data_IF_153994574503
#
_entry.id   IF_153994574503
#
_cell.length_a   1.000
_cell.length_b   1.000
_cell.length_c   1.000
_cell.angle_alpha   90.00
_cell.angle_beta   90.00
_cell.angle_gamma   90.00
#
_symmetry.space_group_name_H-M   'P 1'
#
loop_
_entity.id
_entity.type
_entity.pdbx_description
1 polymer ?
#
# COMPACT_ATOMS: atom_id res chain seq x y z
N UNK A 1 -11.79 17.25 0.89
CA UNK A 1 -11.84 17.77 0.21
C UNK A 1 -12.46 15.85 0.03
N UNK A 2 -13.65 15.50 -0.52
CA UNK A 2 -14.24 14.37 -0.43
C UNK A 2 -13.49 13.61 -1.82
N UNK A 3 -13.67 12.39 -1.97
CA UNK A 3 -12.64 11.77 -2.53
C UNK A 3 -13.66 11.45 -3.89
N UNK A 4 -13.47 11.54 -5.10
CA UNK A 4 -14.52 11.45 -6.56
C UNK A 4 -14.37 10.28 -6.96
N UNK A 5 -15.41 9.40 -6.12
CA UNK A 5 -15.15 8.01 -6.68
C UNK A 5 -16.17 8.07 -8.08
N UNK A 6 -16.33 8.98 -8.59
CA UNK A 6 -17.15 8.64 -9.66
C UNK A 6 -15.96 8.07 -10.95
N UNK A 7 -14.65 9.36 -10.77
CA UNK A 7 -13.66 9.41 -11.43
C UNK A 7 -12.49 7.95 -10.92
N UNK A 8 -12.94 7.28 -10.21
CA UNK A 8 -12.26 6.46 -9.40
C UNK A 8 -12.64 5.02 -10.16
N UNK A 9 -11.23 4.03 -10.56
CA UNK A 9 -11.39 2.64 -10.39
C UNK A 9 -10.63 2.14 -9.42
N UNK A 10 -11.58 0.95 -8.96
CA UNK A 10 -11.08 0.00 -7.38
C UNK A 10 -10.62 -1.34 -8.25
N UNK A 11 -9.40 -1.29 -8.31
CA UNK A 11 -9.14 -2.93 -8.26
C UNK A 11 -8.46 -3.89 -7.47
N UNK A 12 -8.96 -5.08 -7.02
CA UNK A 12 -8.72 -5.96 -6.20
C UNK A 12 -7.76 -6.62 -7.19
N UNK A 13 -6.62 -6.48 -6.43
CA UNK A 13 -5.16 -7.50 -6.74
C UNK A 13 -5.59 -9.20 -5.86
N UNK A 14 -5.70 -8.88 -4.57
CA UNK A 14 -5.77 -10.15 -3.61
C UNK A 14 -6.56 -9.90 -2.83
N UNK A 15 -7.04 -10.95 -1.99
CA UNK A 15 -7.57 -10.68 -0.39
C UNK A 15 -7.85 -12.03 0.19
N UNK A 16 -7.67 -12.07 1.26
CA UNK A 16 -7.55 -13.01 2.01
C UNK A 16 -7.76 -12.87 4.01
N UNK A 17 -7.75 -13.94 4.34
CA UNK A 17 -8.06 -13.74 6.12
C UNK A 17 -6.13 -14.83 6.24
N UNK A 18 -6.05 -13.74 7.56
CA UNK A 18 -4.76 -13.46 8.19
C UNK A 18 -4.90 -14.24 9.95
N UNK A 19 -4.56 -15.41 10.05
CA UNK A 19 -4.69 -15.76 11.48
C UNK A 19 -2.91 -15.70 11.92
N UNK A 20 -3.00 -14.77 13.27
CA UNK A 20 -1.35 -15.01 13.36
C UNK A 20 -1.58 -15.90 15.06
N UNK A 21 -0.36 -16.21 15.28
CA UNK A 21 0.11 -17.45 16.16
C UNK A 21 0.44 -16.75 17.39
N UNK A 22 -0.56 -17.50 18.59
CA UNK A 22 -0.43 -17.20 20.02
C UNK A 22 0.80 -17.26 20.32
N UNK A 23 1.28 -16.44 21.54
CA UNK A 23 2.34 -16.48 21.80
C UNK A 23 3.75 -15.94 21.28
N UNK A 24 3.17 -15.32 20.07
CA UNK A 24 4.42 -14.67 19.60
C UNK A 24 4.12 -13.10 19.00
N UNK A 25 4.63 -12.15 20.07
CA UNK A 25 4.37 -10.73 20.12
C UNK A 25 4.65 -9.94 18.43
N UNK A 26 5.51 -10.54 17.88
CA UNK A 26 5.38 -10.26 16.44
C UNK A 26 6.11 -10.84 15.25
N UNK A 27 5.22 -10.61 14.10
CA UNK A 27 6.23 -11.73 13.12
C UNK A 27 7.70 -11.05 12.21
N UNK A 28 8.32 -11.23 12.40
CA UNK A 28 9.70 -10.96 11.99
C UNK A 28 9.68 -10.36 10.47
N UNK A 29 8.28 -10.31 9.85
CA UNK A 29 7.65 -9.95 8.39
C UNK A 29 7.15 -8.82 8.64
N UNK A 30 6.72 -8.43 9.76
CA UNK A 30 6.13 -7.27 10.19
C UNK A 30 6.76 -6.08 10.79
N UNK A 31 8.33 -6.14 10.87
CA UNK A 31 8.88 -5.00 11.76
C UNK A 31 9.88 -4.34 10.15
N UNK A 32 8.62 -3.11 10.07
CA UNK A 32 9.62 -1.81 9.22
C UNK A 32 8.77 -2.55 7.95
N UNK A 33 7.97 -3.06 7.63
CA UNK A 33 7.69 -3.36 6.55
C UNK A 33 6.94 -2.24 5.15
N UNK A 34 7.61 -2.48 4.43
CA UNK A 34 6.88 -0.96 2.81
C UNK A 34 6.49 -2.10 2.85
N UNK A 35 4.21 -1.42 2.03
CA UNK A 35 3.53 -2.13 1.42
C UNK A 35 3.77 -1.78 0.26
N UNK A 36 3.74 -2.68 -0.89
CA UNK A 36 3.95 -2.05 -2.46
C UNK A 36 2.44 -1.67 -3.04
N UNK A 37 1.52 -2.01 -2.17
CA UNK A 37 0.06 -1.75 -2.88
C UNK A 37 -0.80 -1.01 -1.75
N UNK A 38 -1.88 -0.48 -2.27
CA UNK A 38 -3.19 -0.09 -1.17
C UNK A 38 -3.48 -1.50 -0.60
N UNK A 39 -3.53 -1.62 0.56
CA UNK A 39 -4.06 -3.17 1.74
C UNK A 39 -5.07 -2.56 2.92
N UNK A 40 -6.16 -2.92 2.73
CA UNK A 40 -6.74 -2.88 3.95
C UNK A 40 -6.77 -4.25 4.62
N UNK A 41 -6.90 -3.60 6.11
CA UNK A 41 -6.94 -4.71 6.86
C UNK A 41 -8.03 -4.11 8.19
N UNK A 42 -8.92 -5.64 8.24
CA UNK A 42 -10.21 -5.72 8.84
C UNK A 42 -10.23 -6.41 10.07
N UNK A 43 -10.24 -5.88 11.09
CA UNK A 43 -9.80 -6.92 12.49
C UNK A 43 -11.28 -7.75 12.81
N UNK A 44 -10.87 -9.32 12.83
CA UNK A 44 -12.09 -9.90 13.09
C UNK A 44 -12.21 -10.37 14.44
N UNK A 45 -10.57 -10.52 15.10
CA UNK A 45 -10.09 -10.99 16.59
C UNK A 45 -8.50 -10.10 16.85
N UNK A 46 -8.71 -10.32 18.15
CA UNK A 46 -7.31 -9.93 18.80
C UNK A 46 -6.87 -8.97 18.98
N UNK A 47 -6.03 -8.28 19.72
CA UNK A 47 -5.07 -6.98 19.54
C UNK A 47 -3.86 -6.72 19.29
N UNK A 48 -3.53 -5.70 18.62
CA UNK A 48 -2.22 -5.51 18.27
C UNK A 48 -1.90 -3.81 18.79
N UNK A 49 -0.57 -3.51 18.63
CA UNK A 49 -0.37 -1.76 18.42
C UNK A 49 0.42 -1.83 16.90
N UNK A 50 -0.07 -0.79 15.91
CA UNK A 50 0.77 -0.43 15.00
C UNK A 50 1.51 0.73 14.92
N UNK A 51 2.58 0.62 14.82
CA UNK A 51 3.44 2.05 14.33
C UNK A 51 3.40 2.28 13.11
N UNK A 52 2.55 3.63 13.10
CA UNK A 52 2.31 4.17 11.84
C UNK A 52 3.46 5.48 11.45
N UNK A 53 3.37 6.19 10.21
CA UNK A 53 3.29 7.75 10.10
C UNK A 53 2.65 8.19 11.32
N UNK A 54 2.38 9.18 11.80
CA UNK A 54 1.56 9.84 12.68
C UNK A 54 1.67 9.57 14.19
N UNK A 55 2.21 7.76 14.45
CA UNK A 55 2.13 7.66 15.43
C UNK A 55 1.99 5.80 15.65
N UNK A 56 2.10 5.62 17.15
CA UNK A 56 1.74 4.41 17.57
C UNK A 56 -0.11 4.08 17.87
N UNK A 57 -0.99 3.35 16.91
CA UNK A 57 -1.96 3.25 17.15
C UNK A 57 -2.27 1.52 17.88
N UNK A 58 -3.35 2.08 18.72
CA UNK A 58 -3.89 0.88 19.08
C UNK A 58 -5.30 0.08 18.58
N UNK A 59 -4.71 -1.06 18.02
CA UNK A 59 -6.27 -1.42 17.29
C UNK A 59 -6.90 -3.07 17.75
N UNK A 60 -7.73 -3.63 17.78
CA UNK A 60 -8.60 -4.20 18.21
C UNK A 60 -9.99 -5.03 16.88
N UNK A 61 -10.35 -5.95 17.70
CA UNK A 61 -11.98 -6.22 16.62
C UNK A 61 -12.58 -5.25 16.15
N UNK A 62 -12.80 -5.21 15.07
CA UNK A 62 -13.35 -3.95 14.14
C UNK A 62 -12.81 -3.12 13.66
N UNK A 63 -11.63 -2.84 14.47
CA UNK A 63 -10.76 -1.62 13.68
C UNK A 63 -10.79 -1.99 11.89
N UNK A 64 -10.48 -1.01 11.51
CA UNK A 64 -10.26 -1.39 10.01
C UNK A 64 -8.85 0.24 9.66
N UNK A 65 -7.94 -0.28 8.90
CA UNK A 65 -6.42 0.20 8.71
C UNK A 65 -6.74 0.11 7.09
N UNK A 66 -6.65 1.51 6.30
CA UNK A 66 -5.81 1.51 5.21
C UNK A 66 -4.54 1.60 5.16
N UNK A 67 -3.44 0.63 4.69
CA UNK A 67 -2.14 1.00 4.47
C UNK A 67 -2.14 1.10 3.12
N UNK A 68 -1.10 2.03 3.08
CA UNK A 68 -0.83 2.85 1.65
C UNK A 68 0.78 2.45 1.34
N UNK A 69 0.75 2.56 -0.23
CA UNK A 69 2.17 2.16 -0.73
C UNK A 69 3.13 2.74 -0.42
N UNK A 70 4.64 2.45 0.02
CA UNK A 70 5.69 3.05 0.06
C UNK A 70 5.76 3.46 1.75
N UNK A 71 4.39 3.74 2.72
CA UNK A 71 4.55 3.31 4.25
C UNK A 71 5.41 2.35 4.80
N UNK A 72 6.01 2.65 5.96
CA UNK A 72 6.67 1.78 6.94
C UNK A 72 5.56 1.56 7.89
N UNK A 73 5.41 0.33 8.34
CA UNK A 73 4.74 -0.41 9.23
C UNK A 73 5.37 -1.17 9.92
N UNK A 74 5.07 -0.95 11.50
CA UNK A 74 5.46 -1.98 12.68
C UNK A 74 4.03 -2.68 13.43
N UNK A 75 3.67 -4.16 13.16
CA UNK A 75 2.74 -4.37 13.66
C UNK A 75 3.11 -5.54 14.98
N UNK A 76 2.87 -5.00 16.12
CA UNK A 76 2.90 -5.91 17.20
C UNK A 76 1.49 -6.14 18.15
N UNK A 77 1.26 -7.79 17.76
CA UNK A 77 0.16 -8.29 18.49
C UNK A 77 0.62 -8.52 20.02
N UNK A 78 -0.66 -8.36 21.17
CA UNK A 78 -0.98 -9.30 22.13
C UNK A 78 -0.42 -10.21 21.67
N UNK A 79 0.56 -11.16 22.54
CA UNK A 79 0.64 -12.49 22.46
C UNK A 79 -0.53 -13.64 23.19
N UNK A 80 -1.33 -12.92 24.38
CA UNK A 80 -2.50 -13.97 24.54
C UNK A 80 -3.55 -13.53 23.81
N UNK A 81 -3.81 -12.47 22.95
CA UNK A 81 -4.67 -12.65 21.86
C UNK A 81 -4.52 -11.92 20.59
N UNK A 82 -4.33 -12.96 19.88
CA UNK A 82 -3.67 -13.00 18.81
C UNK A 82 -4.71 -12.06 17.55
N UNK A 83 -4.60 -11.70 16.65
CA UNK A 83 -4.55 -11.08 15.58
C UNK A 83 -5.75 -11.81 14.53
N UNK A 84 -6.74 -11.69 14.18
CA UNK A 84 -7.24 -12.53 12.94
C UNK A 84 -7.77 -11.31 12.09
N UNK A 85 -7.48 -10.98 10.94
CA UNK A 85 -7.74 -9.67 9.84
C UNK A 85 -8.17 -10.75 8.63
N UNK A 86 -9.18 -9.82 8.23
CA UNK A 86 -9.34 -9.75 6.71
C UNK A 86 -8.77 -8.71 6.14
N UNK A 87 -7.45 -9.16 4.90
CA UNK A 87 -6.63 -8.44 4.39
C UNK A 87 -7.57 -8.18 2.46
N UNK A 88 -7.21 -7.11 2.24
CA UNK A 88 -7.33 -6.69 0.65
C UNK A 88 -6.26 -5.70 -0.06
N UNK A 89 -5.86 -6.20 -0.98
CA UNK A 89 -4.78 -5.51 -1.57
C UNK A 89 -5.86 -5.43 -2.78
N UNK A 90 -5.39 -4.18 -2.87
CA UNK A 90 -6.01 -3.02 -4.17
C UNK A 90 -5.02 -1.85 -5.06
N UNK A 91 -5.26 -1.53 -5.91
CA UNK A 91 -5.51 -0.64 -6.42
C UNK A 91 -6.30 0.60 -6.76
N UNK A 92 -6.24 1.89 -6.75
CA UNK A 92 -7.46 2.71 -7.07
C UNK A 92 -6.00 3.28 -8.45
N UNK A 93 -7.34 3.53 -9.48
CA UNK A 93 -6.92 4.12 -10.54
C UNK A 93 -7.85 5.04 -11.49
N UNK A 94 -7.13 6.83 -11.22
CA UNK A 94 -7.83 7.52 -11.72
C UNK A 94 -8.48 7.47 -13.03
N UNK A 95 -9.25 8.46 -13.78
CA UNK A 95 -9.48 8.55 -15.24
C UNK A 95 -8.81 8.57 -16.22
N UNK A 96 -7.47 9.23 -15.64
CA UNK A 96 -6.33 9.00 -17.03
C UNK A 96 -5.55 7.73 -17.03
N UNK A 97 -5.82 6.38 -16.17
CA UNK A 97 -5.26 5.08 -16.31
C UNK A 97 -3.95 5.01 -14.88
N UNK A 98 -4.02 6.29 -13.96
CA UNK A 98 -2.76 6.47 -13.73
C UNK A 98 -3.44 5.88 -11.63
N UNK A 99 -2.15 5.66 -10.70
CA UNK A 99 -2.30 5.07 -9.73
C UNK A 99 -2.73 6.64 -9.45
N UNK A 100 -3.99 6.20 -8.46
CA UNK A 100 -4.32 7.50 -7.48
C UNK A 100 -3.90 7.05 -5.51
N UNK A 101 -3.16 7.81 -4.82
CA UNK A 101 -3.64 7.56 -3.56
C UNK A 101 -4.08 8.90 -2.75
N UNK A 102 -5.22 8.46 -2.09
CA UNK A 102 -6.33 9.80 -1.44
C UNK A 102 -4.95 10.29 -0.24
N UNK A 103 -4.97 11.81 -0.30
CA UNK A 103 -4.86 12.01 1.25
C UNK A 103 -5.09 11.40 2.24
N UNK A 104 -4.49 11.78 3.49
CA UNK A 104 -4.90 11.45 4.91
C UNK A 104 -6.58 12.60 5.33
N UNK A 105 -6.29 13.92 4.74
CA UNK A 105 -7.67 14.53 4.55
C UNK A 105 -8.85 13.60 3.86
N UNK A 106 -8.69 12.84 2.88
CA UNK A 106 -9.75 12.63 1.81
C UNK A 106 -10.05 11.08 2.59
N UNK A 107 -8.79 10.33 2.98
CA UNK A 107 -9.30 8.98 3.61
C UNK A 107 -7.91 8.79 4.71
N UNK A 108 -8.68 8.83 5.77
CA UNK A 108 -7.22 8.82 7.12
C UNK A 108 -6.68 7.57 6.83
N UNK A 109 -5.55 7.45 7.43
CA UNK A 109 -5.02 5.42 7.24
C UNK A 109 -5.82 4.54 8.38
N UNK A 110 -6.44 5.36 9.31
CA UNK A 110 -6.86 4.68 10.57
C UNK A 110 -8.21 4.78 10.73
N UNK A 111 -9.02 3.79 10.12
CA UNK A 111 -10.43 4.37 10.90
C UNK A 111 -11.23 3.52 11.91
N UNK A 112 -10.68 4.36 13.44
CA UNK A 112 -11.34 3.72 14.09
C UNK A 112 -12.49 3.09 14.86
N UNK A 113 -12.38 2.14 15.26
CA UNK A 113 -13.21 1.18 15.83
C UNK A 113 -14.46 1.94 16.00
N UNK A 114 -15.57 2.25 14.59
CA UNK A 114 -16.79 2.26 14.72
C UNK A 114 -17.18 0.87 14.06
N UNK A 115 -18.07 0.57 15.70
CA UNK A 115 -18.44 -0.68 15.56
C UNK A 115 -19.80 -0.76 14.34
N UNK A 116 -19.49 -0.92 13.00
CA UNK A 116 -20.22 -1.04 11.93
C UNK A 116 -20.10 -2.56 11.58
N UNK A 117 -20.75 -3.45 12.22
CA UNK A 117 -20.46 -4.99 11.97
C UNK A 117 -20.73 -5.33 10.15
N UNK A 118 -20.95 -4.37 9.65
CA UNK A 118 -21.69 -4.53 7.92
C UNK A 118 -20.27 -4.64 7.04
N UNK A 119 -19.27 -3.61 7.79
CA UNK A 119 -18.09 -3.32 6.97
C UNK A 119 -17.21 -4.68 7.01
N UNK A 120 -17.10 -5.21 8.22
CA UNK A 120 -16.52 -6.65 8.85
C UNK A 120 -17.05 -7.82 7.45
N UNK A 121 -18.79 -7.41 7.27
CA UNK A 121 -19.31 -8.61 7.00
C UNK A 121 -18.78 -8.46 5.33
N UNK A 122 -18.57 -7.04 4.49
CA UNK A 122 -18.36 -7.05 3.06
C UNK A 122 -16.77 -7.49 3.00
N UNK A 123 -16.30 -6.94 4.05
CA UNK A 123 -14.58 -7.88 3.66
C UNK A 123 -14.66 -9.04 3.71
N UNK A 124 -15.43 -10.13 4.29
CA UNK A 124 -15.33 -11.27 4.61
C UNK A 124 -16.24 -11.98 3.10
N UNK A 125 -17.18 -10.88 2.52
CA UNK A 125 -17.73 -11.58 1.59
C UNK A 125 -16.98 -11.44 0.30
N UNK A 126 -15.86 -10.28 0.46
CA UNK A 126 -14.70 -9.67 -0.58
C UNK A 126 -13.96 -11.33 -1.03
N UNK A 127 -13.66 -11.75 0.18
CA UNK A 127 -13.02 -12.90 0.50
C UNK A 127 -12.89 -13.84 0.00
N UNK A 128 -14.54 -14.43 0.27
CA UNK A 128 -15.53 -15.41 0.40
C UNK A 128 -15.21 -15.65 -1.61
N UNK A 129 -15.91 -14.29 -2.14
CA UNK A 129 -16.27 -14.61 -3.49
C UNK A 129 -14.21 -14.71 -4.06
N UNK A 130 -13.45 -14.03 -3.63
CA UNK A 130 -11.84 -14.47 -4.09
C UNK A 130 -11.81 -15.75 -3.81
N UNK A 131 -12.23 -16.32 -3.10
CA UNK A 131 -11.94 -18.15 -2.30
C UNK A 131 -12.22 -18.86 -3.65
N UNK A 132 -13.58 -18.86 -3.61
CA UNK A 132 -14.61 -19.26 -4.42
C UNK A 132 -14.40 -19.39 -5.89
N UNK A 133 -13.75 -18.34 -6.42
CA UNK A 133 -12.86 -18.49 -8.13
C UNK A 133 -12.00 -19.65 -8.04
N UNK A 134 -11.39 -19.59 -6.94
CA UNK A 134 -10.00 -20.93 -7.30
C UNK A 134 -10.53 -22.48 -6.97
N UNK A 135 -11.60 -22.11 -6.70
CA UNK A 135 -12.68 -23.93 -6.44
C UNK A 135 -13.24 -23.82 -7.74
N UNK A 136 -13.69 -22.94 -8.38
CA UNK A 136 -14.13 -23.12 -9.73
C UNK A 136 -13.14 -23.42 -10.71
N UNK A 137 -11.32 -23.02 -10.32
CA UNK A 137 -10.80 -23.55 -11.86
C UNK A 137 -10.64 -24.80 -11.02
N UNK A 138 -10.84 -25.33 -10.29
CA UNK A 138 -10.19 -27.12 -9.76
C UNK A 138 -11.44 -27.78 -9.89
N UNK A 139 -12.52 -27.07 -9.76
CA UNK A 139 -13.58 -28.40 -10.43
C UNK A 139 -14.45 -27.32 -11.42
N UNK A 140 -14.50 -27.23 -12.61
CA UNK A 140 -15.60 -26.47 -13.74
C UNK A 140 -17.30 -27.21 -13.20
N UNK A 141 -16.93 -28.11 -13.05
CA UNK A 141 -18.11 -29.35 -13.49
C UNK A 141 -19.35 -28.54 -12.55
N UNK A 142 -19.24 -28.06 -10.96
CA UNK A 142 -19.54 -27.92 -9.95
C UNK A 142 -20.24 -26.20 -10.52
N UNK A 143 -20.30 -25.72 -11.21
CA UNK A 143 -20.50 -24.16 -11.53
C UNK A 143 -21.82 -24.50 -12.75
N UNK A 144 -22.12 -23.45 -12.82
CA UNK A 144 -22.82 -22.99 -14.01
C UNK A 144 -22.21 -22.16 -14.94
N UNK A 145 -22.72 -23.06 -16.18
CA UNK A 145 -21.62 -22.50 -16.92
C UNK A 145 -22.07 -20.71 -17.74
N UNK A 146 -20.35 -20.31 -17.41
CA UNK A 146 -21.13 -18.84 -17.65
C UNK A 146 -20.25 -18.34 -16.41
N UNK A 147 -19.89 -18.47 -15.15
CA UNK A 147 -18.57 -17.37 -14.94
C UNK A 147 -17.34 -17.88 -15.17
N UNK A 148 -16.76 -16.52 -15.02
CA UNK A 148 -15.93 -16.64 -15.37
C UNK A 148 -14.90 -16.48 -14.53
N UNK A 149 -13.47 -16.59 -14.31
CA UNK A 149 -12.40 -16.09 -13.42
C UNK A 149 -12.43 -14.63 -13.21
N UNK A 150 -12.41 -13.69 -14.54
CA UNK A 150 -12.64 -12.59 -14.80
C UNK A 150 -13.75 -11.89 -13.94
N UNK A 151 -14.82 -12.43 -13.78
CA UNK A 151 -16.06 -11.65 -13.31
C UNK A 151 -15.83 -11.75 -11.34
N UNK A 152 -15.30 -12.71 -10.96
CA UNK A 152 -15.06 -12.63 -9.58
C UNK A 152 -14.28 -11.11 -8.76
N UNK A 153 -13.04 -10.58 -10.06
CA UNK A 153 -12.54 -9.64 -9.91
C UNK A 153 -13.05 -8.62 -9.77
N UNK A 154 -14.27 -8.71 -10.99
CA UNK A 154 -15.07 -7.51 -10.99
C UNK A 154 -16.13 -7.05 -10.24
N UNK A 155 -16.67 -8.34 -9.68
CA UNK A 155 -17.70 -8.36 -8.34
C UNK A 155 -17.01 -7.53 -7.23
N UNK A 156 -15.58 -8.71 -6.73
CA UNK A 156 -15.11 -7.61 -5.61
C UNK A 156 -14.94 -6.49 -5.66
N UNK A 157 -14.23 -6.10 -6.98
CA UNK A 157 -13.75 -4.70 -7.16
C UNK A 157 -14.82 -4.06 -6.97
N UNK A 158 -15.99 -3.84 -7.43
CA UNK A 158 -17.44 -3.59 -7.23
C UNK A 158 -17.68 -3.85 -5.55
N UNK A 159 -17.58 -4.82 -4.91
CA UNK A 159 -17.63 -4.62 -3.30
C UNK A 159 -16.66 -3.96 -2.45
N UNK A 160 -15.64 -4.01 -2.97
CA UNK A 160 -14.75 -3.52 -2.40
C UNK A 160 -14.73 -1.35 -2.73
N UNK A 161 -15.06 -1.19 -3.66
CA UNK A 161 -15.86 0.35 -4.15
C UNK A 161 -16.79 0.43 -3.11
N UNK A 162 -17.89 -0.05 -3.05
CA UNK A 162 -18.71 0.16 -1.97
C UNK A 162 -18.35 0.23 -0.54
N UNK A 163 -17.41 -0.51 -0.18
CA UNK A 163 -16.61 -0.75 0.79
C UNK A 163 -16.61 0.90 1.39
N UNK A 164 -15.22 1.35 0.44
CA UNK A 164 -14.36 2.19 0.55
C UNK A 164 -15.50 3.73 0.35
N UNK A 165 -16.39 3.49 -0.40
CA UNK A 165 -17.04 5.25 -0.02
C UNK A 165 -18.28 4.73 1.17
N UNK A 166 -18.73 3.91 1.67
CA UNK A 166 -19.12 3.85 2.51
C UNK A 166 -18.25 4.37 3.60
N UNK A 167 -17.03 4.00 3.59
CA UNK A 167 -16.05 4.21 5.23
C UNK A 167 -15.84 6.07 4.95
N UNK A 168 -15.67 6.12 3.39
CA UNK A 168 -15.43 7.51 3.24
C UNK A 168 -16.79 8.36 3.48
N UNK A 169 -17.95 8.30 3.27
CA UNK A 169 -19.05 8.74 3.40
C UNK A 169 -19.19 9.15 5.23
N UNK A 170 -18.66 7.90 5.96
CA UNK A 170 -18.67 8.20 7.36
C UNK A 170 -18.00 8.87 8.02
N UNK A 171 -16.81 9.09 7.53
CA UNK A 171 -15.96 9.77 8.01
C UNK A 171 -15.98 11.31 7.42
N UNK A 172 -16.86 11.69 6.40
CA UNK A 172 -17.08 12.80 6.20
C UNK A 172 -18.09 13.60 7.07
N UNK A 173 -19.09 12.63 7.44
CA UNK A 173 -19.87 12.90 9.15
C UNK A 173 -19.50 13.07 10.18
N UNK A 174 -17.91 12.63 10.88
CA UNK A 174 -18.45 12.38 11.62
C UNK A 174 -16.54 12.93 11.96
N UNK A 175 -15.60 14.22 11.27
CA UNK A 175 -14.65 14.73 11.57
C UNK A 175 -14.67 15.61 12.06
N UNK A 176 -13.90 15.94 13.30
CA UNK A 176 -13.95 17.12 13.85
C UNK A 176 -12.84 17.78 13.46
N UNK A 177 -13.18 19.26 13.66
CA UNK A 177 -12.67 20.43 13.21
C UNK A 177 -10.48 20.25 13.61
N UNK A 178 -10.79 19.50 15.02
CA UNK A 178 -9.22 19.63 15.40
C UNK A 178 -8.84 18.45 14.45
N UNK A 179 -8.71 18.06 13.70
CA UNK A 179 -8.16 16.82 12.65
C UNK A 179 -7.63 17.66 11.69
N UNK A 180 -8.29 18.77 10.96
CA UNK A 180 -7.97 19.50 10.03
C UNK A 180 -6.66 19.73 9.85
N UNK A 181 -5.94 20.45 11.04
CA UNK A 181 -4.56 20.91 11.10
C UNK A 181 -3.39 20.11 11.12
N UNK A 182 -3.68 19.00 11.76
CA UNK A 182 -3.16 17.85 11.83
C UNK A 182 -2.60 17.08 9.99
N UNK A 183 -3.43 16.83 9.67
CA UNK A 183 -3.90 16.40 7.73
C UNK A 183 -3.21 17.56 6.99
N UNK A 184 -2.88 18.75 7.28
CA UNK A 184 -2.71 20.06 6.34
C UNK A 184 -1.14 19.29 6.23
N UNK A 185 -0.14 18.81 7.01
CA UNK A 185 0.97 18.57 6.96
C UNK A 185 1.37 17.05 6.71
N UNK A 186 0.46 16.44 6.85
CA UNK A 186 0.43 14.83 6.08
C UNK A 186 0.08 15.42 4.52
N UNK A 187 -1.07 16.04 4.24
CA UNK A 187 -1.50 15.63 3.34
C UNK A 187 -0.39 16.44 2.14
N UNK A 188 0.71 17.95 2.55
CA UNK A 188 1.74 18.10 1.84
C UNK A 188 2.79 16.87 1.91
N UNK A 189 3.12 16.07 2.73
CA UNK A 189 4.37 14.79 2.62
C UNK A 189 3.73 14.03 1.55
N UNK A 190 2.26 13.68 1.89
CA UNK A 190 1.84 12.88 0.31
C UNK A 190 1.79 14.03 -0.52
N UNK A 191 1.58 14.82 -1.38
CA UNK A 191 1.65 15.34 -2.40
C UNK A 191 3.17 15.16 -2.85
N UNK A 192 3.61 15.80 -2.03
CA UNK A 192 5.28 15.63 -2.45
C UNK A 192 6.15 14.07 -2.79
N UNK A 193 5.55 12.90 -1.99
CA UNK A 193 6.24 11.59 -2.42
C UNK A 193 5.37 11.44 -3.62
N UNK A 194 4.13 11.74 -4.13
CA UNK A 194 3.20 11.58 -5.57
C UNK A 194 4.25 12.58 -6.48
N UNK A 195 4.62 13.26 -6.29
CA UNK A 195 5.65 14.71 -7.03
C UNK A 195 6.93 13.74 -7.75
N UNK A 196 7.65 13.33 -6.46
CA UNK A 196 8.92 12.39 -6.40
C UNK A 196 9.04 11.35 -7.10
N UNK A 197 7.84 10.60 -7.49
CA UNK A 197 7.48 9.38 -7.94
C UNK A 197 7.11 9.49 -9.17
N UNK A 198 6.43 10.74 -9.48
CA UNK A 198 6.17 11.49 -11.31
C UNK A 198 7.78 11.55 -12.10
N UNK A 199 8.48 12.19 -10.54
CA UNK A 199 9.72 12.80 -11.76
C UNK A 199 10.71 11.91 -11.30
N UNK A 200 10.56 11.14 -10.85
CA UNK A 200 11.59 9.58 -10.26
C UNK A 200 12.71 9.43 -11.50
N UNK A 201 12.60 9.95 -12.58
CA UNK A 201 13.57 9.61 -13.42
C UNK A 201 14.71 10.92 -13.63
N UNK A 202 14.24 12.23 -13.00
CA UNK A 202 15.41 13.25 -12.71
C UNK A 202 16.24 13.18 -11.37
N UNK A 203 17.04 13.82 -11.44
CA UNK A 203 17.49 14.40 -10.07
C UNK A 203 16.66 15.30 -8.79
N UNK A 204 16.53 14.76 -7.79
CA UNK A 204 15.99 15.60 -6.42
C UNK A 204 16.49 16.49 -6.20
N UNK A 205 16.12 17.41 -6.01
CA UNK A 205 16.49 19.07 -5.56
C UNK A 205 15.30 19.36 -4.57
N UNK A 206 15.74 18.79 -3.07
CA UNK A 206 14.91 19.10 -1.96
C UNK A 206 13.91 20.34 -2.12
N UNK A 207 15.42 21.39 -2.30
CA UNK A 207 15.23 22.70 -2.37
C UNK A 207 13.68 23.51 -2.77
N UNK A 208 14.23 22.94 -4.47
CA UNK A 208 13.07 23.34 -5.47
C UNK A 208 11.69 22.08 -5.01
N UNK A 209 12.04 21.27 -4.31
CA UNK A 209 10.17 20.81 -3.70
C UNK A 209 9.93 21.42 -2.66
N UNK A 210 10.72 22.02 -1.91
CA UNK A 210 10.52 22.59 -0.90
C UNK A 210 9.22 23.94 -1.33
N UNK A 211 10.25 24.26 -2.12
CA UNK A 211 9.90 25.90 -3.12
C UNK A 211 8.57 25.87 -3.60
N UNK A 212 7.82 24.46 -4.18
CA UNK A 212 6.81 24.28 -5.02
C UNK A 212 5.32 24.13 -3.56
N UNK A 213 5.81 23.84 -2.51
CA UNK A 213 4.88 23.67 -1.42
C UNK A 213 5.06 24.92 -0.84
N UNK A 214 5.53 25.86 -1.09
CA UNK A 214 5.17 27.07 -0.19
C UNK A 214 6.27 27.17 0.87
N UNK A 215 7.16 25.76 1.13
CA UNK A 215 7.47 25.42 2.32
C UNK A 215 9.58 26.25 2.48
N UNK A 216 9.79 26.16 3.41
CA UNK A 216 11.54 26.47 3.41
C UNK A 216 11.85 24.90 3.43
N UNK A 217 13.09 24.83 3.01
CA UNK A 217 13.95 23.15 2.42
C UNK A 217 13.74 22.54 4.17
N UNK A 218 14.08 23.36 5.27
CA UNK A 218 14.43 22.53 6.76
C UNK A 218 12.78 21.93 6.87
N UNK A 219 12.07 23.46 6.84
CA UNK A 219 10.10 22.80 7.28
C UNK A 219 9.62 21.66 6.34
N UNK A 220 9.85 21.87 4.79
CA UNK A 220 9.53 20.37 4.14
C UNK A 220 10.08 19.14 4.31
N UNK A 221 11.44 19.26 4.57
CA UNK A 221 12.51 18.19 5.28
C UNK A 221 11.76 17.57 6.57
N UNK A 222 11.48 18.14 7.66
CA UNK A 222 10.66 17.83 8.64
C UNK A 222 9.32 17.08 8.11
N UNK A 223 8.31 17.67 7.82
CA UNK A 223 7.35 17.63 7.40
C UNK A 223 7.23 15.99 6.85
N UNK A 224 7.98 16.26 5.88
CA UNK A 224 8.26 14.93 4.91
C UNK A 224 8.72 13.82 5.90
N UNK A 225 10.13 14.35 6.26
CA UNK A 225 10.36 12.81 7.50
C UNK A 225 9.28 12.76 8.62
N UNK A 226 8.61 13.70 9.04
CA UNK A 226 7.55 13.40 10.18
C UNK A 226 6.52 12.64 10.05
N UNK A 227 5.94 12.42 8.38
CA UNK A 227 4.84 11.09 8.58
C UNK A 227 5.50 9.78 7.27
N UNK A 228 6.73 10.36 6.33
CA UNK A 228 7.25 8.79 5.80
C UNK A 228 8.42 8.40 6.50
N UNK A 229 8.86 9.21 8.28
CA UNK A 229 9.75 8.49 8.79
C UNK A 229 11.35 8.06 8.17
N UNK A 230 11.47 8.47 6.62
CA UNK A 230 12.76 8.83 5.90
C UNK A 230 12.83 10.14 5.33
N UNK A 231 14.29 10.24 4.55
CA UNK A 231 13.93 11.72 4.27
C UNK A 231 13.43 11.78 2.66
N UNK A 232 13.32 12.95 2.17
CA UNK A 232 12.67 12.72 0.27
C UNK A 232 14.01 11.98 -0.25
N UNK A 233 15.03 12.52 -0.08
CA UNK A 233 15.88 11.44 -1.16
C UNK A 233 15.97 10.08 -0.99
N UNK A 234 16.37 9.49 0.46
CA UNK A 234 15.88 8.45 0.70
C UNK A 234 14.60 7.29 0.26
N UNK A 235 13.47 8.27 0.10
CA UNK A 235 12.14 7.96 -0.30
C UNK A 235 12.43 7.30 -1.88
N UNK A 236 13.10 8.71 -2.66
CA UNK A 236 13.34 8.35 -4.42
C UNK A 236 14.10 7.37 -4.30
N UNK A 237 15.22 7.01 -3.56
CA UNK A 237 15.96 5.29 -3.57
C UNK A 237 14.86 4.51 -3.48
N UNK A 238 14.41 4.14 -2.49
CA UNK A 238 13.54 3.28 -2.53
C UNK A 238 12.62 2.90 -3.72
N UNK A 239 11.71 4.31 -3.80
CA UNK A 239 10.71 4.14 -4.97
C UNK A 239 11.49 3.58 -6.28
N UNK A 240 12.83 3.88 -6.65
CA UNK A 240 13.67 3.85 -7.75
C UNK A 240 13.75 2.21 -7.55
N UNK A 241 14.39 1.77 -6.14
CA UNK A 241 14.52 0.34 -5.91
C UNK A 241 13.36 -1.02 -6.08
N UNK A 242 12.58 -0.18 -5.99
CA UNK A 242 11.16 -0.61 -6.24
C UNK A 242 10.63 -1.48 -7.53
N UNK A 243 10.57 -0.32 -8.04
CA UNK A 243 10.76 0.04 -9.70
C UNK A 243 12.09 -1.23 -10.69
N UNK A 244 13.17 -0.76 -9.81
CA UNK A 244 14.11 -1.96 -10.30
C UNK A 244 13.60 -3.11 -10.29
N UNK A 245 12.97 -3.61 -8.57
CA UNK A 245 12.85 -5.16 -8.98
C UNK A 245 11.50 -5.42 -9.97
N UNK A 246 11.07 -4.63 -10.39
CA UNK A 246 9.49 -5.36 -11.35
C UNK A 246 10.13 -5.09 -12.74
N UNK A 247 11.34 -4.67 -13.04
CA UNK A 247 11.60 -4.40 -14.32
C UNK A 247 12.47 -5.48 -14.55
N UNK A 248 13.69 -5.78 -13.46
CA UNK A 248 14.19 -7.22 -13.64
C UNK A 248 13.52 -8.16 -13.59
N UNK A 249 12.72 -8.34 -13.39
CA UNK A 249 11.97 -9.38 -13.42
C UNK A 249 10.98 -9.98 -14.33
N UNK A 250 10.21 -8.49 -14.64
CA UNK A 250 9.15 -8.72 -15.63
C UNK A 250 9.46 -8.08 -17.09
N UNK A 251 10.91 -7.83 -17.04
CA UNK A 251 11.16 -7.93 -18.56
C UNK A 251 12.65 -8.27 -18.95
N UNK A 252 13.37 -8.26 -20.44
CA UNK A 252 14.55 -8.77 -21.16
C UNK A 252 15.21 -7.37 -21.12
N UNK A 253 15.12 -5.97 -20.56
CA UNK A 253 16.24 -4.92 -20.21
C UNK A 253 16.89 -5.44 -19.85
N UNK A 254 18.05 -4.25 -20.18
CA UNK A 254 19.58 -5.10 -19.70
C UNK A 254 19.74 -4.06 -18.56
N UNK A 255 20.44 -3.90 -17.38
CA UNK A 255 21.06 -3.80 -16.40
C UNK A 255 21.09 -2.09 -16.53
N UNK A 256 21.87 -2.10 -17.49
CA UNK A 256 22.31 -0.43 -18.10
C UNK A 256 20.79 0.46 -18.27
N UNK A 257 20.11 0.11 -19.11
CA UNK A 257 18.72 0.18 -19.90
C UNK A 257 17.78 0.52 -18.49
N UNK A 258 17.62 -0.44 -17.43
CA UNK A 258 16.96 0.01 -16.43
C UNK A 258 17.26 1.05 -15.62
N UNK A 259 18.24 1.35 -15.79
CA UNK A 259 19.52 2.40 -14.64
C UNK A 259 19.06 3.64 -15.54
N UNK A 260 18.99 3.70 -16.86
CA UNK A 260 18.92 5.03 -17.25
C UNK A 260 17.47 5.07 -16.96
N UNK A 261 16.70 4.12 -17.37
CA UNK A 261 14.99 4.65 -17.00
C UNK A 261 14.55 5.00 -16.04
N UNK A 262 15.69 4.77 -14.94
CA UNK A 262 15.07 5.07 -13.35
C UNK A 262 15.80 6.38 -13.18
N UNK A 263 16.42 6.79 -14.00
CA UNK A 263 17.55 8.11 -13.98
C UNK A 263 18.59 8.31 -13.02
N UNK A 264 19.28 7.00 -13.22
CA UNK A 264 20.63 6.91 -13.28
C UNK A 264 21.58 7.38 -14.19
N UNK A 265 22.68 8.47 -14.07
CA UNK A 265 23.72 8.63 -14.93
C UNK A 265 24.63 7.23 -14.94
N UNK A 266 24.95 6.55 -13.70
CA UNK A 266 25.57 5.62 -13.65
C UNK A 266 24.98 4.22 -13.33
N UNK A 267 24.96 3.06 -14.64
CA UNK A 267 24.52 2.27 -14.33
C UNK A 267 25.70 1.03 -12.92
N UNK A 268 26.49 1.71 -12.65
CA UNK A 268 27.07 1.33 -11.71
C UNK A 268 27.19 1.80 -10.37
N UNK A 269 26.75 2.88 -10.30
CA UNK A 269 26.07 3.29 -9.18
C UNK A 269 25.27 3.06 -8.59
N UNK A 270 24.29 2.83 -9.63
CA UNK A 270 22.64 1.88 -9.65
C UNK A 270 23.06 0.82 -8.80
N UNK A 271 23.85 -0.23 -9.75
CA UNK A 271 24.09 -1.74 -8.79
C UNK A 271 24.59 -1.30 -7.76
N UNK A 272 25.41 -1.16 -6.88
CA UNK A 272 25.97 -0.61 -5.34
C UNK A 272 24.64 -0.30 -4.85
N UNK A 273 23.84 0.47 -4.86
CA UNK A 273 22.79 1.13 -4.60
C UNK A 273 21.48 0.31 -4.27
N UNK A 274 21.41 -0.84 -5.31
CA UNK A 274 20.47 -1.90 -5.14
C UNK A 274 20.82 -2.76 -4.60
N UNK A 275 22.34 -3.54 -4.39
CA UNK A 275 22.94 -4.35 -3.84
C UNK A 275 22.63 -4.08 -2.00
N UNK A 276 23.18 -2.58 -1.72
CA UNK A 276 23.36 -2.07 -0.50
C UNK A 276 21.88 -1.74 -0.02
N UNK A 277 20.16 -2.10 -0.66
CA UNK A 277 19.41 -2.04 -0.40
C UNK A 277 18.44 -3.25 -0.88
N UNK A 278 19.02 -4.33 -1.34
CA UNK A 278 18.61 -5.67 -1.77
C UNK A 278 18.78 -6.79 -1.01
N UNK A 279 20.45 -6.73 -0.92
CA UNK A 279 21.51 -7.76 -0.53
C UNK A 279 21.84 -8.32 -1.44
N UNK A 280 21.52 -8.21 -3.11
CA UNK A 280 21.70 -8.95 -4.17
C UNK A 280 22.11 -7.74 -5.43
N UNK A 281 23.19 -8.11 -6.18
CA UNK A 281 23.57 -7.28 -7.34
C UNK A 281 21.91 -7.43 -8.24
N UNK A 282 21.92 -6.64 -9.27
CA UNK A 282 20.68 -6.30 -10.02
C UNK A 282 20.91 -8.02 -10.76
N UNK A 283 21.89 -7.80 -11.25
CA UNK A 283 21.90 -9.62 -11.90
C UNK A 283 21.15 -10.67 -11.66
N UNK A 284 21.94 -11.13 -9.83
CA UNK A 284 22.49 -11.72 -8.92
C UNK A 284 20.46 -12.06 -9.15
N UNK A 285 19.82 -11.03 -8.68
CA UNK A 285 18.07 -10.60 -8.26
C UNK A 285 17.35 -11.51 -9.56
N UNK A 286 17.64 -10.79 -10.67
CA UNK A 286 17.08 -11.54 -12.00
C UNK A 286 17.09 -13.02 -11.96
N UNK A 287 18.45 -13.52 -12.20
CA UNK A 287 18.82 -15.30 -12.15
C UNK A 287 17.86 -15.75 -10.87
N UNK A 288 17.82 -15.21 -9.83
CA UNK A 288 17.22 -15.68 -8.48
C UNK A 288 15.73 -15.99 -8.92
N UNK A 289 15.37 -14.93 -8.97
CA UNK A 289 13.27 -14.87 -9.49
C UNK A 289 13.01 -15.43 -10.93
N UNK A 290 13.87 -15.78 -11.67
CA UNK A 290 13.73 -16.10 -12.81
C UNK A 290 13.66 -18.11 -12.30
N UNK A 291 14.59 -18.34 -11.63
CA UNK A 291 14.24 -19.73 -11.56
C UNK A 291 12.95 -19.94 -10.46
N UNK A 292 12.45 -19.03 -9.26
CA UNK A 292 11.18 -19.43 -8.66
C UNK A 292 10.30 -19.63 -9.67
N UNK A 293 9.95 -18.82 -10.47
CA UNK A 293 9.02 -18.44 -11.75
C UNK A 293 9.19 -20.29 -12.71
N UNK A 294 10.16 -20.71 -12.87
CA UNK A 294 10.48 -22.01 -13.67
C UNK A 294 10.43 -22.91 -12.85
N UNK A 295 9.87 -22.71 -11.29
CA UNK A 295 9.71 -23.88 -10.61
C UNK A 295 8.81 -24.79 -10.61
N UNK A 296 7.62 -23.78 -10.70
CA UNK A 296 5.84 -23.80 -10.31
C UNK A 296 5.40 -24.27 -11.94
#
# INVERSE_FOLDING_TARGET
MNLDWNHLEVRIVSAGYSLWESGVPCSKTWIRRVIPDNDLWIFDTGKCSMQMVGGKTKLNKDSIIWMRPGHIYNVTQDPDDPIGHTYIHFDLIDSLGSHFFPTPEQMPETLHSFNIPQWRQMGQNIVRIMTLGNSIERNPQCFPHGCRNEDKFAVASAMLKALLMSIDFYNILNMKEEEKAVNHSAATALHAAMYIEETSNHFLEVGRLAKKFGLSRNRFTKIFTDYWQISPQEYLINYRISHAKNLLVNTAQTIGEIAARLGYSDHYFFARQFKTKTGFSPGAFRKERSKEINSD
#
